data_IF_992637462005
#
_entry.id   IF_992637462005
#
_cell.length_a   1.000
_cell.length_b   1.000
_cell.length_c   1.000
_cell.angle_alpha   90.00
_cell.angle_beta   90.00
_cell.angle_gamma   90.00
#
_symmetry.space_group_name_H-M   'P 1'
#
loop_
_entity.id
_entity.type
_entity.pdbx_description
1 polymer ?
#
# COMPACT_ATOMS: atom_id res chain seq x y z
N UNK A 1 42.97 46.62 44.91
CA UNK A 1 42.34 46.99 45.42
C UNK A 1 41.25 46.01 45.07
N UNK A 2 40.73 45.04 46.07
CA UNK A 2 39.32 44.08 46.14
C UNK A 2 37.90 45.00 45.86
N UNK A 3 37.84 45.31 45.07
CA UNK A 3 36.01 45.69 45.23
C UNK A 3 35.35 44.66 45.49
N UNK A 4 34.48 45.37 46.51
CA UNK A 4 33.62 44.58 47.10
C UNK A 4 32.44 44.04 46.25
N UNK A 5 31.88 42.74 45.89
CA UNK A 5 31.07 42.20 45.53
C UNK A 5 29.85 42.86 45.86
N UNK A 6 29.60 43.35 46.79
CA UNK A 6 28.18 44.72 46.97
C UNK A 6 28.27 45.87 45.85
N UNK A 7 29.42 46.40 45.97
CA UNK A 7 29.91 47.57 44.61
C UNK A 7 29.48 47.82 43.45
N UNK A 8 29.89 46.27 43.10
CA UNK A 8 30.15 45.70 41.49
C UNK A 8 28.09 45.51 41.55
N UNK A 9 27.06 44.66 42.17
CA UNK A 9 25.85 44.43 42.55
C UNK A 9 25.52 45.61 41.93
N UNK A 10 25.74 46.89 42.89
CA UNK A 10 25.27 47.93 42.80
C UNK A 10 25.04 48.94 41.60
N UNK A 11 26.38 48.63 41.00
CA UNK A 11 26.32 49.47 40.19
C UNK A 11 25.75 48.74 38.62
N UNK A 12 25.56 47.52 38.81
CA UNK A 12 24.62 46.37 37.78
C UNK A 12 23.43 46.97 37.73
N UNK A 13 22.78 47.05 39.03
CA UNK A 13 21.37 47.31 39.20
C UNK A 13 21.25 49.15 38.95
N UNK A 14 21.64 49.57 38.62
CA UNK A 14 21.51 50.75 38.83
C UNK A 14 21.88 51.20 36.88
N UNK A 15 22.46 50.27 36.35
CA UNK A 15 22.72 50.41 34.90
C UNK A 15 22.00 49.45 34.10
N UNK A 16 21.54 48.39 34.59
CA UNK A 16 20.44 47.16 33.83
C UNK A 16 19.29 47.70 33.59
N UNK A 17 18.83 47.05 32.17
CA UNK A 17 17.42 48.13 31.82
C UNK A 17 16.41 46.88 32.56
N UNK A 18 16.77 45.93 33.31
CA UNK A 18 15.94 44.88 33.81
C UNK A 18 15.28 46.25 35.31
N UNK A 19 14.04 45.60 35.30
CA UNK A 19 12.83 46.54 36.11
C UNK A 19 13.63 46.18 37.60
N UNK A 20 13.25 44.92 37.69
CA UNK A 20 13.34 44.51 39.32
C UNK A 20 14.59 45.19 40.19
N UNK A 21 15.90 44.42 39.58
CA UNK A 21 16.83 44.66 40.06
C UNK A 21 17.55 45.87 40.62
N UNK A 22 17.03 47.14 40.11
CA UNK A 22 16.75 48.89 40.78
C UNK A 22 16.19 48.80 41.88
N UNK A 23 14.92 47.94 42.08
CA UNK A 23 13.96 48.04 43.17
C UNK A 23 14.03 47.70 43.98
N UNK A 24 14.97 45.87 44.05
CA UNK A 24 15.32 45.37 45.07
C UNK A 24 17.10 46.12 46.09
N UNK A 25 17.64 46.56 45.24
CA UNK A 25 18.82 47.39 45.68
C UNK A 25 18.56 48.55 46.85
N UNK A 26 17.29 49.67 46.31
CA UNK A 26 16.94 50.82 46.76
C UNK A 26 16.02 50.63 47.49
N UNK A 27 15.10 49.69 48.06
CA UNK A 27 14.29 49.62 49.59
C UNK A 27 15.04 49.22 49.93
N UNK A 28 14.45 50.12 51.40
CA UNK A 28 14.51 49.50 52.93
C UNK A 28 14.03 48.67 53.69
N UNK A 29 12.95 48.09 53.51
CA UNK A 29 12.74 46.71 54.16
C UNK A 29 13.13 45.64 53.33
N UNK A 30 13.41 44.56 54.28
CA UNK A 30 13.54 43.16 53.56
C UNK A 30 12.15 42.61 52.76
N UNK A 31 11.59 43.01 53.70
CA UNK A 31 9.76 42.27 52.83
C UNK A 31 9.63 42.95 51.33
N UNK A 32 9.81 44.26 51.07
CA UNK A 32 9.62 44.71 50.15
C UNK A 32 10.27 43.96 48.92
N UNK A 33 12.42 43.76 49.09
CA UNK A 33 12.87 43.03 49.02
C UNK A 33 12.93 41.94 48.26
N UNK A 34 12.16 41.04 49.53
CA UNK A 34 11.49 40.00 48.92
C UNK A 34 10.28 39.78 47.81
N UNK A 35 9.79 40.31 48.30
CA UNK A 35 8.71 40.62 46.93
C UNK A 35 8.99 41.06 45.76
N UNK A 36 10.03 41.80 45.49
CA UNK A 36 10.43 42.42 44.73
C UNK A 36 11.67 41.70 43.49
N UNK A 37 11.93 40.28 44.56
CA UNK A 37 13.00 39.10 44.36
C UNK A 37 12.01 38.17 43.35
N UNK A 38 10.73 38.09 44.33
CA UNK A 38 10.01 36.95 43.63
C UNK A 38 9.48 37.07 42.66
N UNK A 39 9.00 38.11 42.44
CA UNK A 39 8.55 38.98 41.14
C UNK A 39 9.11 38.34 39.92
N UNK A 40 10.91 39.54 40.31
CA UNK A 40 12.01 38.90 39.14
C UNK A 40 12.06 37.45 38.79
N UNK A 41 11.85 36.77 40.13
CA UNK A 41 12.29 35.18 39.79
C UNK A 41 10.57 34.67 38.78
N UNK A 42 9.83 34.52 39.24
CA UNK A 42 8.67 34.46 38.66
C UNK A 42 8.96 34.84 36.51
N UNK A 43 8.97 36.23 37.05
CA UNK A 43 9.56 37.04 35.16
C UNK A 43 10.21 36.13 34.55
N UNK A 44 11.61 35.56 35.14
CA UNK A 44 12.58 34.62 34.32
C UNK A 44 12.12 33.31 34.19
N UNK A 45 11.31 32.71 35.01
CA UNK A 45 10.69 31.15 35.08
C UNK A 45 9.75 31.39 33.62
N UNK A 46 8.94 32.48 33.56
CA UNK A 46 7.72 32.46 32.53
C UNK A 46 8.70 32.73 31.55
N UNK A 47 9.72 33.45 31.26
CA UNK A 47 10.42 33.93 30.10
C UNK A 47 10.88 32.51 29.64
N UNK A 48 11.85 31.37 30.66
CA UNK A 48 12.22 30.40 30.30
C UNK A 48 11.04 29.43 29.66
N UNK A 49 10.02 29.54 29.99
CA UNK A 49 8.70 28.56 29.73
C UNK A 49 8.53 28.80 28.43
N UNK A 50 8.25 30.15 27.92
CA UNK A 50 7.63 30.45 27.09
C UNK A 50 8.58 30.37 25.80
N UNK A 51 9.83 30.65 26.05
CA UNK A 51 11.06 30.76 24.93
C UNK A 51 11.24 29.38 24.34
N UNK A 52 10.99 28.10 25.62
CA UNK A 52 10.86 26.58 25.49
C UNK A 52 9.89 26.24 24.43
N UNK A 53 8.55 26.87 24.83
CA UNK A 53 7.70 26.21 24.18
C UNK A 53 7.89 26.81 22.52
N UNK A 54 8.26 28.30 22.45
CA UNK A 54 8.67 28.95 20.97
C UNK A 54 9.94 27.96 20.56
N UNK A 55 11.06 27.70 21.06
CA UNK A 55 11.95 26.84 20.20
C UNK A 55 11.46 25.65 19.75
N UNK A 56 10.54 24.88 20.95
CA UNK A 56 9.57 23.18 20.61
C UNK A 56 9.02 23.98 19.27
N UNK A 57 8.74 24.50 19.45
CA UNK A 57 7.43 24.98 17.93
C UNK A 57 8.26 25.15 16.83
N UNK A 58 9.02 25.79 17.02
CA UNK A 58 10.49 26.19 15.98
C UNK A 58 10.71 25.31 15.22
N UNK A 59 11.52 23.81 15.97
CA UNK A 59 11.82 22.69 15.61
C UNK A 59 11.02 21.66 15.17
N UNK A 60 9.89 21.75 15.83
CA UNK A 60 8.95 20.74 15.63
C UNK A 60 8.48 20.96 13.93
N UNK A 61 9.35 21.75 13.41
CA UNK A 61 9.27 22.09 11.75
C UNK A 61 7.68 21.67 11.48
N UNK A 62 6.76 22.15 12.00
CA UNK A 62 5.55 22.49 11.59
C UNK A 62 4.95 23.55 10.03
N UNK A 63 4.75 22.09 8.87
CA UNK A 63 4.53 23.22 7.55
C UNK A 63 2.72 23.37 7.43
N UNK A 64 2.48 24.47 6.73
CA UNK A 64 1.08 24.64 6.64
C UNK A 64 1.62 23.95 5.03
N UNK A 65 -0.03 23.33 4.64
CA UNK A 65 -0.18 23.06 2.88
C UNK A 65 -1.28 24.07 2.61
N UNK A 66 -0.90 25.09 1.59
CA UNK A 66 -1.88 25.30 0.86
C UNK A 66 -2.22 24.98 -0.53
N UNK A 67 -3.80 25.24 -0.64
CA UNK A 67 -4.07 23.92 -1.83
C UNK A 67 -4.88 25.39 -2.64
N UNK A 68 -4.07 25.42 -3.71
CA UNK A 68 -4.42 26.14 -5.00
C UNK A 68 -5.06 25.43 -6.24
N UNK A 69 -6.14 25.69 -6.52
CA UNK A 69 -6.85 24.72 -8.03
C UNK A 69 -6.42 25.58 -9.08
N UNK A 70 -5.84 25.27 -9.84
CA UNK A 70 -5.02 26.30 -11.29
C UNK A 70 -5.61 25.00 -12.67
N UNK A 71 -6.76 25.87 -13.42
CA UNK A 71 -6.89 25.02 -14.71
C UNK A 71 -6.20 25.65 -15.16
N UNK A 72 -5.25 24.66 -15.79
CA UNK A 72 -4.36 24.59 -17.14
C UNK A 72 -4.46 23.07 -17.85
N UNK A 73 -3.65 23.46 -19.05
CA UNK A 73 -3.60 22.31 -20.03
C UNK A 73 -2.67 21.41 -19.12
N UNK A 74 -3.12 19.80 -19.29
CA UNK A 74 -2.72 18.99 -18.02
C UNK A 74 -2.24 17.80 -18.53
N UNK A 75 -0.91 17.37 -18.44
CA UNK A 75 -0.94 16.11 -19.31
C UNK A 75 -1.60 14.80 -18.90
N UNK A 76 -2.08 13.56 -19.95
CA UNK A 76 -3.45 12.98 -19.63
C UNK A 76 -1.74 11.86 -19.10
N UNK A 77 -2.55 11.27 -18.24
CA UNK A 77 -1.72 9.98 -17.57
C UNK A 77 -1.49 9.03 -18.62
N UNK A 78 -0.32 7.98 -18.17
CA UNK A 78 -0.64 6.86 -19.20
C UNK A 78 -0.89 5.72 -18.21
N UNK A 79 -2.02 5.50 -19.22
CA UNK A 79 -3.09 4.35 -18.67
C UNK A 79 -2.29 2.76 -18.95
N UNK A 80 -2.18 1.93 -17.63
CA UNK A 80 -1.65 1.02 -18.39
C UNK A 80 -3.12 -0.25 -18.01
N UNK A 81 -3.10 -1.51 -19.03
CA UNK A 81 -3.93 -2.55 -18.65
C UNK A 81 -3.76 -3.80 -19.20
N UNK A 82 -3.51 -4.56 -18.35
CA UNK A 82 -2.36 -5.91 -18.14
C UNK A 82 -4.36 -6.91 -17.61
N UNK A 83 -3.83 -8.39 -18.74
CA UNK A 83 -5.12 -9.27 -18.23
C UNK A 83 -4.81 -10.25 -16.94
N UNK A 84 -5.30 -10.10 -16.31
CA UNK A 84 -5.30 -10.96 -14.78
C UNK A 84 -4.83 -12.63 -15.49
N UNK A 85 -5.24 -12.85 -16.52
CA UNK A 85 -4.81 -14.20 -16.80
C UNK A 85 -3.57 -14.08 -17.75
N UNK A 86 -2.11 -14.34 -17.46
CA UNK A 86 -1.16 -14.54 -17.78
C UNK A 86 -0.75 -14.59 -19.20
N UNK A 87 -1.93 -15.49 -19.24
CA UNK A 87 -2.12 -16.26 -20.51
C UNK A 87 -2.86 -17.30 -21.32
N UNK A 88 -3.14 -16.87 -22.44
CA UNK A 88 -4.11 -17.49 -23.25
C UNK A 88 -4.57 -19.10 -23.62
N UNK A 89 -5.67 -19.93 -23.31
CA UNK A 89 -5.46 -21.14 -22.72
C UNK A 89 -5.46 -21.91 -23.98
N UNK A 90 -5.63 -21.64 -25.46
CA UNK A 90 -5.16 -22.07 -26.27
C UNK A 90 -3.87 -22.36 -26.79
N UNK A 91 -2.72 -21.33 -26.04
CA UNK A 91 -1.64 -21.62 -26.74
C UNK A 91 -0.72 -21.89 -25.35
N UNK A 92 -0.90 -22.09 -24.30
CA UNK A 92 -0.37 -22.85 -23.28
C UNK A 92 0.19 -24.12 -23.43
N UNK A 93 1.59 -24.82 -23.53
CA UNK A 93 1.73 -26.06 -23.64
C UNK A 93 0.79 -27.08 -22.47
N UNK A 94 0.61 -28.12 -22.86
CA UNK A 94 0.06 -29.25 -22.34
C UNK A 94 0.32 -29.47 -20.85
N UNK A 95 1.92 -29.66 -20.53
CA UNK A 95 2.56 -29.69 -19.48
C UNK A 95 2.36 -28.95 -18.37
N UNK A 96 2.34 -27.41 -18.95
CA UNK A 96 1.52 -26.31 -17.90
C UNK A 96 0.31 -26.89 -17.81
N UNK A 97 -0.74 -26.91 -18.73
CA UNK A 97 -2.73 -26.77 -18.94
C UNK A 97 -2.65 -27.96 -17.21
N UNK A 98 -1.42 -29.16 -17.85
CA UNK A 98 -2.16 -30.58 -16.28
C UNK A 98 -1.06 -29.90 -14.81
N UNK A 99 -0.04 -28.90 -15.03
CA UNK A 99 0.13 -28.53 -13.89
C UNK A 99 -0.60 -27.28 -12.91
N UNK A 100 -1.20 -26.40 -14.32
CA UNK A 100 -2.55 -25.74 -13.55
C UNK A 100 -3.49 -26.43 -12.94
N UNK A 101 -4.15 -27.28 -13.80
CA UNK A 101 -5.45 -28.05 -13.66
C UNK A 101 -5.10 -28.89 -11.73
N UNK A 102 -3.98 -29.27 -11.39
CA UNK A 102 -3.53 -29.81 -10.43
C UNK A 102 -3.96 -28.60 -9.40
N UNK A 103 -3.20 -27.37 -9.64
CA UNK A 103 -3.36 -26.01 -8.91
C UNK A 103 -4.91 -26.12 -8.44
N UNK A 104 -5.42 -26.07 -9.86
CA UNK A 104 -7.28 -25.55 -9.60
C UNK A 104 -7.97 -26.81 -9.00
N UNK A 105 -7.57 -28.02 -8.89
CA UNK A 105 -8.04 -28.83 -8.41
C UNK A 105 -7.51 -28.99 -6.75
N UNK A 106 -6.26 -28.71 -6.27
CA UNK A 106 -6.05 -28.33 -5.01
C UNK A 106 -6.89 -27.28 -4.27
N UNK A 107 -6.28 -26.03 -5.21
CA UNK A 107 -7.20 -25.10 -4.59
C UNK A 107 -8.85 -24.85 -4.58
N UNK A 108 -9.69 -25.64 -5.26
CA UNK A 108 -10.85 -26.02 -5.16
C UNK A 108 -11.18 -27.08 -3.97
N UNK A 109 -9.92 -28.20 -3.83
CA UNK A 109 -10.72 -29.24 -2.46
C UNK A 109 -9.69 -28.35 -1.40
N UNK A 110 -9.20 -27.32 -0.99
CA UNK A 110 -9.14 -26.63 -0.04
C UNK A 110 -10.39 -26.02 0.33
N UNK A 111 -11.00 -24.79 -0.84
CA UNK A 111 -12.28 -24.30 -0.61
C UNK A 111 -13.35 -25.12 -0.27
N UNK A 112 -13.77 -26.32 -0.25
CA UNK A 112 -14.25 -27.59 0.02
C UNK A 112 -13.90 -27.95 1.72
N UNK A 113 -13.19 -27.60 2.02
CA UNK A 113 -12.52 -27.87 3.45
C UNK A 113 -12.03 -29.64 3.22
N UNK A 114 -11.18 -29.81 2.39
CA UNK A 114 -10.44 -30.88 1.87
C UNK A 114 -10.70 -31.50 0.71
N UNK A 115 -9.84 -32.62 0.23
CA UNK A 115 -9.95 -33.41 -0.82
C UNK A 115 -10.96 -34.40 -0.67
N UNK A 116 -11.25 -35.24 0.17
CA UNK A 116 -12.43 -35.92 0.83
C UNK A 116 -13.73 -35.57 0.74
N UNK A 117 -13.99 -34.35 1.12
CA UNK A 117 -15.45 -33.59 1.06
C UNK A 117 -15.49 -33.15 -0.80
N UNK A 118 -14.18 -32.58 -1.45
CA UNK A 118 -14.64 -32.03 -2.31
C UNK A 118 -14.48 -33.47 -3.65
N UNK A 119 -14.33 -34.29 -3.20
CA UNK A 119 -14.12 -35.72 -4.33
C UNK A 119 -15.86 -36.30 -4.35
N UNK A 120 -16.18 -36.17 -2.97
CA UNK A 120 -17.41 -36.54 -2.18
C UNK A 120 -19.15 -35.58 -3.08
N UNK A 121 -17.93 -34.14 -3.72
CA UNK A 121 -18.79 -33.55 -4.42
C UNK A 121 -18.94 -33.45 -5.63
N UNK A 122 -17.79 -33.49 -6.33
CA UNK A 122 -17.82 -34.06 -7.60
C UNK A 122 -18.24 -35.13 -8.26
N UNK A 123 -17.91 -36.32 -7.77
CA UNK A 123 -18.70 -37.82 -7.57
C UNK A 123 -19.55 -38.29 -6.27
N UNK A 124 -21.35 -37.76 -6.78
CA UNK A 124 -22.44 -38.43 -6.00
C UNK A 124 -21.95 -39.75 -5.46
N UNK A 125 -21.44 -40.95 -6.86
CA UNK A 125 -21.28 -41.90 -6.64
C UNK A 125 -20.08 -42.77 -5.69
N UNK A 126 -19.22 -41.84 -5.45
CA UNK A 126 -18.28 -42.08 -4.10
C UNK A 126 -18.49 -42.40 -2.90
N UNK A 127 -19.99 -42.19 -2.73
CA UNK A 127 -20.29 -42.38 -1.09
C UNK A 127 -19.30 -43.52 -0.61
N UNK A 128 -18.22 -43.97 -0.48
CA UNK A 128 -17.82 -44.82 0.69
C UNK A 128 -19.07 -45.25 1.44
N UNK A 129 -19.21 -46.28 1.46
CA UNK A 129 -20.01 -46.87 2.22
C UNK A 129 -19.27 -47.27 3.45
N UNK A 130 -19.79 -46.31 4.41
CA UNK A 130 -19.73 -47.23 5.61
C UNK A 130 -20.56 -46.48 6.52
N UNK A 131 -21.89 -46.43 6.80
CA UNK A 131 -22.51 -46.37 7.52
C UNK A 131 -22.34 -46.30 8.63
N UNK A 132 -21.42 -45.92 9.43
CA UNK A 132 -21.88 -45.47 11.45
C UNK A 132 -22.59 -44.75 11.56
N UNK A 133 -23.51 -44.78 11.76
CA UNK A 133 -24.70 -44.74 12.46
C UNK A 133 -24.41 -43.53 13.75
N UNK A 134 -23.87 -42.36 13.22
CA UNK A 134 -24.11 -41.51 14.54
C UNK A 134 -25.26 -40.53 14.73
N UNK A 135 -25.43 -40.34 16.03
CA UNK A 135 -26.29 -39.97 17.00
C UNK A 135 -26.57 -38.29 16.13
N UNK A 136 -27.84 -38.39 16.08
CA UNK A 136 -28.92 -37.16 15.38
C UNK A 136 -28.01 -36.31 16.41
N UNK A 137 -26.95 -35.13 16.56
CA UNK A 137 -26.91 -34.12 17.51
C UNK A 137 -27.25 -32.80 16.63
N UNK A 138 -28.57 -32.46 17.48
CA UNK A 138 -29.43 -31.30 16.88
C UNK A 138 -28.42 -29.83 17.86
N UNK A 139 -27.75 -29.38 16.36
CA UNK A 139 -26.85 -28.32 16.99
C UNK A 139 -27.96 -26.82 16.28
N UNK A 140 -28.47 -26.42 17.62
CA UNK A 140 -29.40 -25.69 16.75
C UNK A 140 -28.34 -23.72 16.46
N UNK A 141 -29.16 -23.32 15.38
CA UNK A 141 -28.23 -22.22 14.66
C UNK A 141 -27.79 -21.13 15.87
N UNK A 142 -26.83 -21.07 16.72
CA UNK A 142 -26.51 -19.52 17.28
C UNK A 142 -25.89 -18.99 15.82
N UNK A 143 -26.13 -17.73 15.86
CA UNK A 143 -25.57 -16.43 14.82
C UNK A 143 -24.66 -16.08 15.67
N UNK A 144 -23.23 -16.17 15.31
CA UNK A 144 -22.31 -15.67 16.28
C UNK A 144 -21.48 -14.86 14.97
N UNK A 145 -21.57 -13.10 15.37
CA UNK A 145 -21.29 -12.36 15.18
C UNK A 145 -19.70 -12.52 14.52
N UNK A 146 -19.15 -12.06 13.76
CA UNK A 146 -17.87 -12.44 12.69
C UNK A 146 -17.61 -10.76 13.43
N UNK A 147 -16.39 -10.69 14.47
CA UNK A 147 -15.52 -9.91 14.52
C UNK A 147 -14.56 -9.63 13.63
N UNK A 148 -14.29 -9.01 13.02
CA UNK A 148 -13.82 -7.95 12.01
C UNK A 148 -12.04 -7.99 12.86
N UNK A 149 -10.90 -8.95 12.59
CA UNK A 149 -9.98 -8.75 12.99
C UNK A 149 -8.98 -7.94 12.02
N UNK A 150 -8.92 -6.35 12.13
CA UNK A 150 -8.22 -5.48 11.84
C UNK A 150 -6.62 -6.06 12.29
N UNK A 151 -5.53 -6.12 11.02
CA UNK A 151 -4.06 -5.89 11.54
C UNK A 151 -3.33 -6.69 11.05
N UNK A 152 -2.50 -6.25 9.62
CA UNK A 152 -0.82 -6.03 9.53
C UNK A 152 -0.20 -5.82 8.39
N UNK A 153 -0.12 -4.43 8.46
CA UNK A 153 0.57 -3.56 7.50
C UNK A 153 2.54 -4.17 7.94
N UNK A 154 3.24 -4.79 7.66
CA UNK A 154 4.39 -5.09 7.49
C UNK A 154 5.69 -5.24 7.11
N UNK A 155 5.82 -4.37 6.45
CA UNK A 155 7.28 -3.80 5.91
C UNK A 155 8.41 -4.85 6.50
N UNK A 156 8.79 -5.85 5.77
CA UNK A 156 10.01 -6.31 6.38
C UNK A 156 11.33 -6.01 5.30
N UNK A 157 12.26 -5.66 6.61
CA UNK A 157 13.35 -5.08 5.48
C UNK A 157 14.11 -6.87 5.67
N UNK A 158 14.77 -7.18 4.27
CA UNK A 158 15.55 -8.20 4.02
C UNK A 158 16.60 -8.11 5.07
N UNK A 159 17.39 -9.22 5.07
CA UNK A 159 18.04 -9.80 6.66
C UNK A 159 19.37 -10.08 5.50
N UNK A 160 20.31 -9.44 6.71
CA UNK A 160 21.59 -9.29 6.32
C UNK A 160 22.52 -10.41 5.79
N UNK A 161 23.44 -10.41 4.70
CA UNK A 161 23.73 -11.68 4.24
C UNK A 161 24.53 -12.96 5.31
N UNK A 162 24.87 -12.51 6.08
CA UNK A 162 25.41 -13.12 7.32
C UNK A 162 24.25 -14.02 8.16
N UNK A 163 23.24 -13.72 8.08
CA UNK A 163 22.27 -14.86 8.73
C UNK A 163 21.36 -16.25 8.13
N UNK A 164 21.98 -16.52 6.92
CA UNK A 164 21.29 -16.79 6.08
C UNK A 164 22.12 -18.51 6.42
N UNK A 165 22.58 -18.87 7.58
CA UNK A 165 23.12 -19.75 8.09
C UNK A 165 22.17 -20.20 9.19
N UNK A 166 20.97 -19.64 9.43
CA UNK A 166 20.17 -20.57 10.29
C UNK A 166 18.84 -20.67 9.64
N UNK A 167 18.81 -22.12 9.17
CA UNK A 167 17.88 -23.00 8.62
C UNK A 167 16.11 -22.47 9.31
N UNK A 168 16.69 -22.40 10.44
CA UNK A 168 15.58 -23.03 11.69
C UNK A 168 14.37 -21.42 11.56
N UNK A 169 14.56 -20.64 10.43
CA UNK A 169 13.61 -19.18 9.82
C UNK A 169 12.90 -20.10 8.85
N UNK A 170 13.05 -21.17 8.12
CA UNK A 170 12.49 -21.56 7.10
C UNK A 170 11.17 -22.40 7.91
N UNK A 171 11.89 -22.72 8.91
CA UNK A 171 10.93 -23.97 9.79
C UNK A 171 9.98 -23.60 10.07
N UNK A 172 9.72 -22.24 10.70
CA UNK A 172 8.71 -21.69 11.46
C UNK A 172 8.08 -20.71 10.55
N UNK A 173 8.26 -20.82 8.94
CA UNK A 173 7.51 -20.33 8.02
C UNK A 173 6.36 -21.03 8.22
N UNK A 174 5.25 -20.97 8.73
CA UNK A 174 4.29 -22.42 9.02
C UNK A 174 3.73 -22.20 8.08
N UNK A 175 3.47 -24.26 7.51
CA UNK A 175 2.74 -24.50 6.70
C UNK A 175 2.27 -23.71 5.56
N UNK A 176 3.40 -23.83 4.43
CA UNK A 176 3.55 -23.28 3.10
C UNK A 176 2.14 -24.01 2.71
N UNK A 177 1.09 -22.92 2.65
CA UNK A 177 -0.80 -23.79 2.03
C UNK A 177 -0.02 -24.46 0.68
N UNK A 178 -1.02 -26.07 0.62
CA UNK A 178 -0.51 -26.96 -0.84
C UNK A 178 -0.65 -25.25 -1.99
N UNK A 179 -1.09 -24.19 -2.02
CA UNK A 179 -1.66 -23.26 -2.95
C UNK A 179 -0.17 -22.42 -3.14
N UNK A 180 0.39 -22.07 -2.21
CA UNK A 180 1.72 -21.15 -2.41
C UNK A 180 2.98 -22.41 -2.92
N UNK A 181 2.77 -23.75 -2.47
CA UNK A 181 4.19 -24.51 -2.90
C UNK A 181 3.89 -24.61 -4.61
N UNK A 182 2.87 -24.77 -4.72
CA UNK A 182 1.74 -25.24 -5.91
C UNK A 182 2.53 -24.04 -7.25
N UNK A 183 2.28 -22.80 -7.01
CA UNK A 183 2.43 -21.71 -7.10
C UNK A 183 3.77 -21.61 -7.58
N UNK A 184 4.74 -21.58 -5.92
CA UNK A 184 6.19 -21.84 -6.78
C UNK A 184 6.98 -23.12 -7.42
N UNK A 185 6.04 -23.98 -7.87
CA UNK A 185 6.66 -25.06 -9.00
C UNK A 185 6.03 -24.32 -10.28
N UNK A 186 4.78 -23.92 -10.14
CA UNK A 186 4.18 -23.21 -11.40
C UNK A 186 5.52 -21.51 -12.10
N UNK A 187 5.94 -20.78 -10.95
CA UNK A 187 6.52 -20.00 -11.07
C UNK A 187 7.98 -20.75 -12.02
N UNK A 188 8.53 -21.41 -10.93
CA UNK A 188 10.23 -22.08 -11.13
C UNK A 188 9.68 -23.10 -12.33
N UNK A 189 8.87 -23.33 -12.94
CA UNK A 189 8.68 -23.81 -14.28
C UNK A 189 8.43 -22.83 -15.89
N UNK A 190 7.62 -21.95 -14.94
CA UNK A 190 7.49 -20.68 -16.07
C UNK A 190 8.74 -19.43 -16.67
N UNK A 191 9.62 -19.71 -15.65
CA UNK A 191 11.32 -19.13 -15.62
C UNK A 191 11.88 -20.40 -16.34
N UNK A 192 11.71 -20.42 -16.89
CA UNK A 192 12.47 -21.75 -17.93
C UNK A 192 12.13 -21.44 -19.58
N UNK A 193 11.26 -20.76 -19.60
CA UNK A 193 10.84 -19.86 -20.90
C UNK A 193 11.30 -18.55 -21.06
N UNK A 194 11.36 -18.15 -22.89
CA UNK A 194 11.93 -17.22 -23.08
C UNK A 194 10.91 -16.32 -22.63
N UNK A 195 11.53 -15.11 -22.82
CA UNK A 195 10.44 -13.80 -22.57
C UNK A 195 9.80 -13.66 -24.05
N UNK A 196 9.90 -13.86 -24.84
CA UNK A 196 9.33 -13.81 -26.26
C UNK A 196 8.03 -15.14 -26.23
N UNK A 197 8.73 -15.92 -25.63
CA UNK A 197 7.88 -17.06 -25.56
C UNK A 197 6.31 -16.88 -24.61
N UNK A 198 7.26 -16.60 -23.62
CA UNK A 198 6.04 -16.10 -22.99
C UNK A 198 4.72 -15.13 -23.06
N UNK A 199 5.53 -13.90 -23.88
CA UNK A 199 4.98 -12.79 -24.83
C UNK A 199 4.07 -13.33 -25.92
N UNK A 200 4.18 -14.06 -26.83
CA UNK A 200 3.46 -15.30 -27.77
C UNK A 200 1.95 -15.77 -26.67
N UNK A 201 2.68 -16.56 -26.18
CA UNK A 201 1.58 -17.48 -25.01
C UNK A 201 0.22 -16.41 -24.32
N UNK A 202 0.73 -15.16 -24.01
CA UNK A 202 -0.04 -13.72 -23.70
C UNK A 202 -1.09 -13.55 -24.59
N UNK A 203 -2.19 -12.38 -24.04
CA UNK A 203 -3.51 -12.07 -24.56
C UNK A 203 -2.46 -11.09 -25.67
N UNK A 204 -2.83 -10.72 -27.16
CA UNK A 204 -2.73 -9.57 -27.74
C UNK A 204 -3.82 -8.69 -27.44
N UNK A 205 -3.39 -7.26 -27.43
CA UNK A 205 -3.88 -6.05 -27.16
C UNK A 205 -5.20 -6.36 -28.51
N UNK A 206 -4.32 -6.76 -29.53
CA UNK A 206 -5.47 -6.49 -31.27
C UNK A 206 -6.75 -7.25 -30.77
N UNK A 207 -6.85 -8.27 -30.17
CA UNK A 207 -8.08 -9.02 -29.88
C UNK A 207 -8.84 -9.12 -28.80
N UNK A 208 -8.06 -7.90 -28.04
CA UNK A 208 -8.53 -7.78 -26.24
C UNK A 208 -9.42 -6.25 -26.93
N UNK A 209 -8.94 -4.86 -27.59
CA UNK A 209 -8.83 -3.78 -27.68
C UNK A 209 -10.69 -4.05 -28.89
N UNK A 210 -11.76 -3.75 -28.24
CA UNK A 210 -12.96 -3.77 -29.01
C UNK A 210 -13.10 -2.50 -29.37
N UNK A 211 -13.13 -0.99 -28.95
CA UNK A 211 -12.90 0.51 -29.07
C UNK A 211 -12.19 1.09 -28.40
N UNK A 212 -11.86 1.91 -29.03
CA UNK A 212 -10.92 3.13 -28.35
C UNK A 212 -11.21 4.58 -28.90
N UNK A 213 -11.58 5.66 -28.36
CA UNK A 213 -11.72 6.93 -28.23
C UNK A 213 -11.06 7.41 -27.51
N UNK A 214 -9.96 8.05 -28.00
CA UNK A 214 -9.25 9.60 -26.76
C UNK A 214 -9.63 10.76 -27.58
N UNK A 215 -9.39 11.69 -26.85
CA UNK A 215 -9.94 13.19 -26.89
C UNK A 215 -11.25 12.93 -28.50
N UNK A 216 -11.99 11.96 -28.37
CA UNK A 216 -13.31 12.45 -29.47
C UNK A 216 -12.71 11.82 -31.20
N UNK A 217 -11.16 11.22 -30.87
CA UNK A 217 -10.39 10.65 -32.22
C UNK A 217 -10.19 8.90 -31.68
N UNK A 218 -10.42 7.71 -32.69
CA UNK A 218 -10.54 6.41 -32.95
C UNK A 218 -8.74 6.29 -32.48
N UNK A 219 -8.29 5.53 -31.26
CA UNK A 219 -7.46 5.05 -30.72
C UNK A 219 -7.06 3.33 -31.51
N UNK A 220 -6.26 2.73 -31.71
CA UNK A 220 -5.85 1.61 -32.24
C UNK A 220 -4.83 0.72 -30.88
N UNK A 221 -4.39 -0.34 -31.15
CA UNK A 221 -3.17 -1.21 -30.91
C UNK A 221 -2.01 -0.36 -30.99
N UNK A 222 -1.67 0.08 -32.76
CA UNK A 222 -0.93 0.96 -32.57
C UNK A 222 -0.37 2.14 -31.66
N UNK A 223 -1.41 2.37 -30.76
CA UNK A 223 -1.21 3.43 -29.70
C UNK A 223 -0.51 3.00 -28.17
N UNK A 224 -0.74 1.83 -27.98
CA UNK A 224 -0.44 1.04 -26.36
C UNK A 224 0.96 0.52 -26.61
N UNK A 225 2.13 1.25 -25.96
CA UNK A 225 3.07 0.58 -25.69
C UNK A 225 2.84 -0.93 -24.69
N UNK A 226 3.36 -1.86 -25.40
CA UNK A 226 3.76 -3.47 -25.14
C UNK A 226 4.76 -3.50 -24.06
N UNK A 227 4.30 -4.07 -22.82
CA UNK A 227 5.70 -4.64 -21.88
C UNK A 227 5.38 -5.88 -21.22
N UNK A 228 6.50 -7.12 -21.25
CA UNK A 228 5.98 -7.53 -19.93
C UNK A 228 6.05 -8.05 -18.45
N UNK A 229 5.10 -8.23 -18.14
CA UNK A 229 5.23 -8.01 -16.51
C UNK A 229 4.87 -9.85 -16.05
N UNK A 230 5.92 -9.99 -15.55
CA UNK A 230 6.45 -11.43 -14.62
C UNK A 230 5.20 -12.09 -13.80
N UNK A 231 3.93 -10.83 -13.34
CA UNK A 231 2.87 -11.60 -12.50
C UNK A 231 1.85 -11.56 -13.54
N UNK A 232 1.43 -10.83 -14.36
CA UNK A 232 0.21 -10.14 -15.02
C UNK A 232 0.63 -10.52 -16.61
N UNK A 233 2.01 -11.12 -17.30
CA UNK A 233 1.93 -11.30 -18.45
C UNK A 233 1.88 -10.02 -19.28
N UNK A 234 1.17 -10.16 -20.75
CA UNK A 234 1.57 -8.84 -21.52
C UNK A 234 0.39 -8.10 -20.93
N UNK A 235 1.13 -6.69 -21.07
CA UNK A 235 0.50 -5.66 -20.12
C UNK A 235 0.74 -4.43 -21.17
N UNK A 236 -0.42 -3.39 -21.34
CA UNK A 236 -0.35 -2.44 -22.62
C UNK A 236 -0.39 -0.71 -21.87
N UNK A 237 0.25 0.04 -22.72
CA UNK A 237 0.24 1.06 -21.87
C UNK A 237 -0.31 2.54 -22.52
N UNK A 238 -1.50 2.68 -22.71
CA UNK A 238 -1.64 4.21 -23.40
C UNK A 238 -1.19 5.35 -22.78
N UNK A 239 -0.10 6.30 -24.23
CA UNK A 239 0.22 7.56 -23.11
C UNK A 239 1.19 7.24 -22.25
N UNK A 240 2.70 5.95 -22.81
CA UNK A 240 3.15 5.89 -22.02
C UNK A 240 4.46 7.14 -22.25
N UNK A 241 4.61 8.00 -22.87
CA UNK A 241 5.88 8.63 -23.42
C UNK A 241 7.07 8.28 -23.36
N UNK A 242 7.08 6.71 -23.92
CA UNK A 242 8.37 6.12 -24.55
C UNK A 242 8.52 6.05 -25.72
N UNK A 243 7.19 6.08 -26.85
CA UNK A 243 7.43 5.49 -28.36
C UNK A 243 6.57 7.09 -28.81
N UNK A 244 5.60 7.63 -28.23
CA UNK A 244 5.29 8.83 -28.74
C UNK A 244 4.71 9.89 -27.73
N UNK A 245 5.38 11.44 -27.83
CA UNK A 245 5.52 12.25 -27.31
C UNK A 245 3.54 12.36 -26.03
N UNK A 246 3.77 12.52 -24.59
CA UNK A 246 2.66 12.41 -23.70
C UNK A 246 1.69 13.75 -24.66
N UNK A 247 0.55 12.66 -25.06
CA UNK A 247 -1.01 13.51 -24.74
C UNK A 247 -1.58 14.37 -24.18
N UNK A 248 -1.76 16.05 -24.12
CA UNK A 248 -2.72 16.71 -23.20
C UNK A 248 -4.13 16.69 -23.51
N UNK A 249 -4.41 17.32 -22.26
CA UNK A 249 -5.74 17.36 -22.13
C UNK A 249 -6.17 18.68 -21.67
N UNK A 250 -6.54 19.55 -22.40
CA UNK A 250 -7.08 21.23 -21.83
C UNK A 250 -8.79 21.32 -21.28
N UNK A 251 -9.49 20.45 -20.89
CA UNK A 251 -10.61 20.44 -20.55
C UNK A 251 -11.44 18.98 -19.52
N UNK A 252 -11.82 19.12 -18.37
CA UNK A 252 -12.30 17.81 -17.77
C UNK A 252 -12.99 17.47 -18.53
N UNK A 253 -13.95 15.94 -18.34
CA UNK A 253 -14.91 16.00 -19.04
C UNK A 253 -14.55 14.47 -19.86
N UNK A 254 -15.91 13.32 -20.33
CA UNK A 254 -15.75 12.06 -21.08
C UNK A 254 -15.63 12.06 -22.20
N UNK A 255 -15.87 13.22 -23.22
CA UNK A 255 -15.21 13.33 -24.35
C UNK A 255 -13.71 13.59 -24.39
N UNK A 256 -13.32 14.37 -23.53
CA UNK A 256 -11.45 14.60 -23.28
C UNK A 256 -10.71 13.71 -22.61
N UNK A 257 -11.30 12.81 -22.01
CA UNK A 257 -10.92 11.44 -21.53
C UNK A 257 -10.73 10.19 -22.55
N UNK A 258 -9.83 9.55 -21.65
CA UNK A 258 -9.95 8.14 -23.02
C UNK A 258 -11.40 7.22 -22.47
N UNK A 259 -12.18 6.34 -23.16
CA UNK A 259 -12.93 5.71 -23.63
C UNK A 259 -12.98 4.37 -23.94
N UNK A 260 -12.90 3.32 -23.77
CA UNK A 260 -12.36 2.29 -24.02
C UNK A 260 -13.11 0.64 -23.78
N UNK A 261 -13.88 0.06 -24.33
CA UNK A 261 -13.83 -1.34 -24.83
C UNK A 261 -13.29 -2.26 -25.02
N UNK A 262 -13.56 -3.52 -23.96
CA UNK A 262 -12.18 -4.35 -24.35
C UNK A 262 -13.08 -5.95 -24.54
N UNK A 263 -13.04 -6.73 -25.54
CA UNK A 263 -13.57 -7.92 -25.58
C UNK A 263 -13.36 -8.91 -24.58
N UNK A 264 -14.05 -9.56 -23.54
CA UNK A 264 -13.02 -11.18 -23.09
C UNK A 264 -12.01 -10.49 -22.58
N UNK A 265 -12.14 -9.37 -21.30
CA UNK A 265 -11.29 -9.37 -20.13
C UNK A 265 -12.21 -10.20 -19.23
N UNK A 266 -12.64 -11.88 -19.55
CA UNK A 266 -12.58 -12.56 -18.69
C UNK A 266 -12.14 -12.83 -17.87
N UNK A 267 -12.52 -12.40 -16.75
CA UNK A 267 -12.36 -13.16 -15.39
C UNK A 267 -12.69 -14.38 -15.03
N UNK A 268 -12.04 -15.41 -15.24
CA UNK A 268 -12.56 -16.74 -14.48
C UNK A 268 -12.81 -16.17 -12.87
N UNK A 269 -14.02 -15.95 -12.80
CA UNK A 269 -14.17 -15.81 -11.37
C UNK A 269 -14.90 -17.42 -10.74
N UNK A 270 -13.88 -17.23 -9.83
CA UNK A 270 -14.14 -18.71 -8.72
C UNK A 270 -14.94 -18.00 -8.01
N UNK A 271 -15.55 -18.51 -7.73
CA UNK A 271 -17.16 -18.43 -6.92
C UNK A 271 -17.72 -17.73 -6.42
N UNK A 272 -18.53 -16.84 -6.42
CA UNK A 272 -19.71 -16.12 -5.52
C UNK A 272 -18.93 -15.58 -4.76
N UNK A 273 -19.96 -13.93 -5.00
CA UNK A 273 -20.11 -12.76 -4.29
C UNK A 273 -19.22 -11.52 -4.33
N UNK A 274 -19.69 -10.30 -4.97
CA UNK A 274 -20.04 -8.97 -5.28
C UNK A 274 -18.87 -8.20 -5.52
N UNK A 275 -18.85 -7.42 -6.00
CA UNK A 275 -18.57 -5.71 -6.43
C UNK A 275 -17.13 -5.70 -7.22
N UNK A 276 -17.39 -5.47 -8.54
CA UNK A 276 -16.90 -4.79 -9.86
C UNK A 276 -15.84 -3.71 -8.68
N UNK A 277 -14.76 -3.74 -9.23
CA UNK A 277 -13.68 -3.01 -8.69
C UNK A 277 -12.88 -2.76 -9.75
N UNK A 278 -12.59 -1.88 -10.85
CA UNK A 278 -11.69 -1.15 -11.46
C UNK A 278 -11.13 -0.71 -10.63
N UNK A 279 -9.32 -1.55 -10.96
CA UNK A 279 -8.20 -0.89 -10.29
C UNK A 279 -7.91 0.28 -11.22
N UNK A 280 -8.27 0.96 -11.23
CA UNK A 280 -7.32 2.59 -11.47
C UNK A 280 -6.62 2.39 -10.77
N UNK A 281 -5.19 2.14 -11.00
CA UNK A 281 -4.05 2.99 -10.58
C UNK A 281 -3.87 4.07 -11.28
N UNK A 282 -4.06 5.21 -10.58
CA UNK A 282 -3.56 6.60 -10.76
C UNK A 282 -2.44 6.45 -9.88
N UNK A 283 -0.69 6.65 -10.90
CA UNK A 283 0.31 6.72 -10.77
C UNK A 283 0.55 8.47 -10.46
#
# INVERSE_FOLDING_TARGET
MKEKFGDVLADFAETTTAHAPPKIMTHKHILSKLFWGFLFLIGIGTFVFFSQELIRSFVSFETTTDIELKFSVLEFPAVTFCNQNQFRADRVPEDIQTLVAEFLEAKRADMFGGKDKYDSFRNPALKSGRRRKKRSVEYALTEQEITIVEDMEGFYHPPNADDFQNMSWFDNYGDVSSEKSILLNLTQYISQYTEEDLIEAGHDIGEMLQECVFMGKTCGPEDFYHFYDNKYGNCYTFNSGMDKAVARITNPGTSFGMNSLFNKMVLYIQNFKCFLFLLVQLV
#
